data_IF_337918330708
#
_entry.id   IF_337918330708
#
_cell.length_a   1.000
_cell.length_b   1.000
_cell.length_c   1.000
_cell.angle_alpha   90.00
_cell.angle_beta   90.00
_cell.angle_gamma   90.00
#
_symmetry.space_group_name_H-M   'P 1'
#
loop_
_entity.id
_entity.type
_entity.pdbx_description
1 polymer ?
#
# COMPACT_ATOMS: atom_id res chain seq x y z
N UNK A 1 12.25 33.79 -27.66
CA UNK A 1 10.60 34.00 -27.40
C UNK A 1 10.41 33.79 -25.91
N UNK A 2 10.72 34.37 -25.19
CA UNK A 2 10.09 34.64 -23.62
C UNK A 2 8.60 34.60 -23.29
N UNK A 3 8.07 33.06 -22.80
CA UNK A 3 6.60 32.98 -22.65
C UNK A 3 6.28 33.50 -21.63
N UNK A 4 5.57 34.96 -21.40
CA UNK A 4 5.00 35.09 -20.24
C UNK A 4 4.26 33.18 -19.45
N UNK A 5 4.62 33.13 -18.47
CA UNK A 5 3.95 32.64 -17.14
C UNK A 5 2.79 33.48 -16.67
N UNK A 6 1.15 33.14 -17.18
CA UNK A 6 0.72 34.23 -16.34
C UNK A 6 0.32 33.49 -14.95
N UNK A 7 0.39 34.78 -13.97
CA UNK A 7 0.21 33.96 -12.42
C UNK A 7 -1.50 32.98 -12.15
N UNK A 8 -1.24 32.17 -11.41
CA UNK A 8 -2.69 31.39 -11.06
C UNK A 8 -3.43 32.14 -10.04
N UNK A 9 -4.66 32.04 -10.26
CA UNK A 9 -5.58 33.36 -9.84
C UNK A 9 -5.81 32.72 -7.88
N UNK A 10 -5.75 33.32 -7.28
CA UNK A 10 -5.90 33.05 -5.90
C UNK A 10 -7.09 32.75 -5.76
N UNK A 11 -8.06 32.27 -6.32
CA UNK A 11 -9.47 31.89 -6.03
C UNK A 11 -9.93 31.19 -5.05
N UNK A 12 -10.69 31.71 -3.90
CA UNK A 12 -11.07 31.28 -2.82
C UNK A 12 -11.18 29.82 -2.79
N UNK A 13 -10.86 28.27 -2.26
CA UNK A 13 -10.78 27.33 -1.92
C UNK A 13 -12.35 27.35 -1.31
N UNK A 14 -13.12 27.22 -2.22
CA UNK A 14 -14.40 26.57 -1.28
C UNK A 14 -14.14 25.61 -0.96
N UNK A 15 -14.18 25.24 0.17
CA UNK A 15 -14.19 23.77 1.20
C UNK A 15 -14.22 22.41 0.32
N UNK A 16 -13.56 22.10 -0.93
CA UNK A 16 -13.68 20.49 -1.14
C UNK A 16 -13.53 19.72 -0.16
N UNK A 17 -14.05 18.98 0.40
CA UNK A 17 -14.14 17.53 0.71
C UNK A 17 -13.09 16.75 0.40
N UNK A 18 -11.76 16.94 0.56
CA UNK A 18 -10.59 15.34 0.12
C UNK A 18 -11.74 14.17 0.31
N UNK A 19 -11.22 13.96 -1.31
CA UNK A 19 -11.90 12.51 -1.54
C UNK A 19 -10.41 11.22 -1.95
N UNK A 20 -10.77 10.70 -0.47
CA UNK A 20 -9.85 9.42 0.25
C UNK A 20 -10.36 8.15 -0.39
N UNK A 21 -9.31 7.25 -0.96
CA UNK A 21 -9.63 6.00 -1.25
C UNK A 21 -8.60 4.97 -0.36
N UNK A 22 -9.19 3.89 0.18
CA UNK A 22 -8.31 2.33 0.36
C UNK A 22 -8.23 1.28 -0.46
N UNK A 23 -7.20 1.35 -0.28
CA UNK A 23 -7.49 -0.49 -1.87
C UNK A 23 -6.40 -1.32 0.08
N UNK A 24 -7.12 -2.16 0.23
CA UNK A 24 -7.36 -2.97 1.68
C UNK A 24 -7.83 -4.22 1.05
N UNK A 25 -7.42 -4.78 2.14
CA UNK A 25 -7.98 -6.23 2.05
C UNK A 25 -9.35 -6.27 2.74
N UNK A 26 -10.04 -7.39 2.65
CA UNK A 26 -11.89 -7.27 2.88
C UNK A 26 -11.88 -6.81 4.39
N UNK A 27 -12.65 -5.56 4.71
CA UNK A 27 -13.23 -4.71 5.40
C UNK A 27 -13.53 -5.52 6.58
N UNK A 28 -14.21 -6.52 6.54
CA UNK A 28 -15.29 -7.36 7.18
C UNK A 28 -14.26 -8.14 8.08
N UNK A 29 -12.94 -8.33 7.41
CA UNK A 29 -12.03 -9.18 8.13
C UNK A 29 -11.01 -8.31 9.12
N UNK A 30 -10.60 -7.32 9.19
CA UNK A 30 -9.84 -6.54 9.83
C UNK A 30 -9.87 -6.78 11.92
N UNK A 31 -8.87 -6.43 12.11
CA UNK A 31 -8.88 -6.98 13.89
C UNK A 31 -9.13 -5.27 14.20
N UNK A 32 -9.81 -4.65 14.04
CA UNK A 32 -9.99 -3.45 14.56
C UNK A 32 -9.67 -2.66 15.62
N UNK A 33 -9.29 -2.97 16.74
CA UNK A 33 -8.26 -2.70 18.26
C UNK A 33 -7.16 -2.42 17.56
N UNK A 34 -6.41 -3.34 16.46
CA UNK A 34 -5.22 -3.14 15.93
C UNK A 34 -4.56 -2.44 14.17
N UNK A 35 -5.77 -2.81 13.79
CA UNK A 35 -6.04 -2.42 12.36
C UNK A 35 -5.74 -0.56 12.20
N UNK A 36 -4.35 -0.31 12.09
CA UNK A 36 -4.27 1.00 11.53
C UNK A 36 -4.89 1.88 11.20
N UNK A 37 -5.49 0.99 9.53
CA UNK A 37 -6.02 1.35 8.26
C UNK A 37 -7.82 1.66 8.69
N UNK A 38 -7.62 1.12 9.70
CA UNK A 38 -9.31 1.68 10.41
C UNK A 38 -9.12 2.92 11.61
N UNK A 39 -7.88 3.13 11.75
CA UNK A 39 -7.89 4.35 12.62
C UNK A 39 -7.53 5.91 11.41
N UNK A 40 -6.42 5.09 10.12
CA UNK A 40 -6.67 6.28 9.60
C UNK A 40 -8.10 7.04 8.64
N UNK A 41 -8.71 5.66 8.10
CA UNK A 41 -10.05 5.95 7.90
C UNK A 41 -11.31 6.90 9.24
N UNK A 42 -11.37 6.59 10.43
CA UNK A 42 -12.06 6.91 11.54
C UNK A 42 -11.27 8.28 11.08
N UNK A 43 -9.83 8.84 11.46
CA UNK A 43 -9.61 10.20 11.47
C UNK A 43 -9.92 11.10 9.92
N UNK A 44 -9.65 10.83 8.94
CA UNK A 44 -10.43 11.14 7.56
C UNK A 44 -11.90 11.35 7.85
N UNK A 45 -12.59 10.50 8.12
CA UNK A 45 -14.33 11.06 8.06
C UNK A 45 -14.08 12.05 9.63
N UNK A 46 -13.22 12.05 10.60
CA UNK A 46 -13.29 13.39 11.41
C UNK A 46 -13.18 14.66 10.91
N UNK A 47 -12.39 14.62 9.91
CA UNK A 47 -12.03 15.68 8.88
C UNK A 47 -13.22 16.40 8.51
N UNK A 48 -14.28 15.56 7.63
CA UNK A 48 -15.33 15.41 6.78
C UNK A 48 -14.83 15.22 5.40
N UNK A 49 -13.56 14.07 5.21
CA UNK A 49 -13.46 13.16 3.76
C UNK A 49 -14.25 12.58 3.60
N UNK A 50 -14.30 12.32 2.05
CA UNK A 50 -15.12 11.56 1.35
C UNK A 50 -13.82 10.21 1.49
N UNK A 51 -14.51 9.09 2.10
CA UNK A 51 -13.78 7.88 2.12
C UNK A 51 -14.57 6.84 1.69
N UNK A 52 -13.76 6.44 0.25
CA UNK A 52 -13.89 5.34 -0.32
C UNK A 52 -13.36 3.65 -0.23
N UNK A 53 -13.67 2.89 -0.78
CA UNK A 53 -13.06 1.44 -0.26
C UNK A 53 -13.18 0.47 -1.66
N UNK A 54 -11.95 0.36 -2.02
CA UNK A 54 -11.12 -0.53 -2.88
C UNK A 54 -10.48 -1.72 -2.90
N UNK A 55 -10.66 -3.11 -3.55
CA UNK A 55 -9.94 -3.84 -2.94
C UNK A 55 -8.86 -4.12 -4.34
N UNK A 56 -7.71 -4.59 -4.61
CA UNK A 56 -7.24 -4.97 -5.57
C UNK A 56 -7.48 -5.29 -7.35
N UNK A 57 -8.63 -6.60 -6.54
CA UNK A 57 -9.42 -6.83 -7.90
C UNK A 57 -10.66 -5.92 -8.44
N UNK A 58 -10.67 -4.83 -7.31
CA UNK A 58 -11.71 -3.74 -8.17
C UNK A 58 -11.36 -2.75 -9.32
N UNK A 59 -9.98 -2.64 -9.37
CA UNK A 59 -9.24 -1.75 -9.99
C UNK A 59 -8.78 -2.17 -11.47
N UNK A 60 -9.53 -1.88 -12.59
CA UNK A 60 -8.97 -2.39 -13.75
C UNK A 60 -8.87 -0.78 -14.56
N UNK A 61 -7.66 -1.29 -15.83
CA UNK A 61 -7.60 -0.14 -16.41
C UNK A 61 -8.34 -0.38 -18.10
N UNK A 62 -9.70 0.48 -18.53
CA UNK A 62 -10.18 0.66 -19.49
C UNK A 62 -10.25 2.22 -20.56
N UNK A 63 -9.92 1.85 -21.38
CA UNK A 63 -9.70 2.06 -22.57
C UNK A 63 -8.80 3.63 -22.29
N UNK A 64 -7.26 3.18 -21.73
CA UNK A 64 -6.41 4.15 -20.98
C UNK A 64 -6.62 5.02 -19.67
N UNK A 65 -8.03 5.05 -19.36
CA UNK A 65 -7.62 5.59 -18.26
C UNK A 65 -8.25 4.28 -16.54
N UNK A 66 -8.09 4.58 -15.60
CA UNK A 66 -7.88 3.53 -14.43
C UNK A 66 -9.12 4.00 -13.66
N UNK A 67 -9.98 2.89 -14.00
CA UNK A 67 -11.42 3.11 -13.11
C UNK A 67 -11.46 2.24 -11.32
N UNK A 68 -12.35 2.16 -11.08
CA UNK A 68 -12.54 1.43 -9.55
C UNK A 68 -14.27 0.88 -9.85
N UNK A 69 -14.22 -0.30 -9.21
CA UNK A 69 -15.73 -0.34 -8.88
C UNK A 69 -15.55 0.15 -7.25
N UNK A 70 -15.61 1.28 -6.72
CA UNK A 70 -15.15 1.80 -5.46
C UNK A 70 -16.81 2.13 -4.51
N UNK A 71 -16.91 1.44 -3.18
CA UNK A 71 -18.17 1.86 -2.23
C UNK A 71 -17.36 2.76 -1.09
N UNK A 72 -18.32 3.71 -0.89
CA UNK A 72 -18.39 4.44 -0.02
C UNK A 72 -18.25 4.02 1.36
N UNK A 73 -17.54 4.05 1.81
CA UNK A 73 -17.33 3.59 3.42
C UNK A 73 -17.27 4.49 4.58
N UNK A 74 -18.39 4.10 5.73
CA UNK A 74 -18.54 4.62 6.80
C UNK A 74 -17.82 3.55 8.16
N UNK A 75 -17.36 4.83 8.92
CA UNK A 75 -16.48 3.68 9.64
C UNK A 75 -17.15 3.83 10.93
N UNK A 76 -17.29 3.24 12.34
CA UNK A 76 -17.07 3.84 14.05
C UNK A 76 -16.35 2.62 14.73
N UNK A 77 -16.07 3.24 15.44
CA UNK A 77 -15.63 2.67 16.80
C UNK A 77 -16.06 1.43 17.64
N UNK A 78 -16.68 0.66 16.90
CA UNK A 78 -17.77 -0.17 17.69
C UNK A 78 -17.48 -1.34 17.31
N UNK A 79 -16.67 -2.50 17.93
CA UNK A 79 -16.56 -4.00 17.30
C UNK A 79 -18.25 -4.36 16.93
N UNK A 80 -19.46 -4.05 17.08
CA UNK A 80 -20.34 -5.17 16.48
C UNK A 80 -20.95 -4.04 14.99
N UNK A 81 -20.41 -3.36 14.37
CA UNK A 81 -20.79 -2.15 13.41
C UNK A 81 -19.56 -1.37 13.34
N UNK A 82 -18.22 -1.99 12.79
CA UNK A 82 -17.36 -0.85 12.83
C UNK A 82 -16.93 -0.65 11.42
N UNK A 83 -17.97 -1.04 10.24
CA UNK A 83 -17.69 -0.54 8.80
C UNK A 83 -19.06 -0.75 8.14
N UNK A 84 -19.84 0.72 7.43
CA UNK A 84 -20.45 0.19 6.74
C UNK A 84 -20.38 0.17 5.17
N UNK A 85 -20.62 -0.21 4.19
CA UNK A 85 -20.58 -0.04 2.86
C UNK A 85 -21.62 0.51 1.95
N UNK A 86 -21.74 1.52 1.42
CA UNK A 86 -22.64 1.79 0.36
C UNK A 86 -22.51 0.86 -0.56
N UNK A 87 -23.71 1.30 -1.70
CA UNK A 87 -23.49 0.55 -2.83
C UNK A 87 -22.34 0.70 -3.92
N UNK A 88 -21.70 -0.50 -4.37
CA UNK A 88 -20.82 0.37 -5.21
C UNK A 88 -20.83 0.92 -6.67
N UNK A 89 -20.31 1.55 -7.53
CA UNK A 89 -20.27 2.57 -8.47
C UNK A 89 -18.91 2.40 -9.00
N UNK A 90 -19.15 2.61 -10.16
CA UNK A 90 -17.35 2.73 -11.24
C UNK A 90 -17.59 3.95 -11.51
N UNK A 91 -16.09 4.19 -10.87
CA UNK A 91 -15.66 5.85 -11.39
C UNK A 91 -13.99 6.01 -11.62
N UNK A 92 -13.75 6.54 -12.38
CA UNK A 92 -12.38 7.12 -12.51
C UNK A 92 -11.40 7.36 -11.48
N UNK A 93 -10.50 6.61 -11.36
CA UNK A 93 -9.88 6.87 -10.10
C UNK A 93 -9.05 8.21 -10.31
N UNK A 94 -8.67 8.64 -11.15
CA UNK A 94 -8.47 10.18 -11.42
C UNK A 94 -9.30 11.70 -10.75
N UNK A 95 -10.61 10.92 -10.30
CA UNK A 95 -11.50 11.79 -9.33
C UNK A 95 -11.20 11.65 -7.85
N UNK A 96 -10.10 11.34 -7.65
CA UNK A 96 -9.76 10.83 -6.25
C UNK A 96 -8.56 11.70 -5.62
N UNK A 97 -8.33 12.68 -4.86
CA UNK A 97 -7.51 13.11 -4.33
C UNK A 97 -6.43 12.06 -3.74
N UNK A 98 -6.75 11.11 -3.33
CA UNK A 98 -5.55 10.62 -2.22
C UNK A 98 -6.10 8.97 -2.35
N UNK A 99 -4.81 7.69 -2.72
CA UNK A 99 -5.25 6.71 -2.66
C UNK A 99 -3.91 6.47 -1.87
N UNK A 100 -4.52 5.53 -0.42
CA UNK A 100 -3.98 4.34 0.27
C UNK A 100 -3.78 3.57 -0.34
N UNK A 101 -2.49 2.37 -0.72
CA UNK A 101 -2.56 1.28 -0.87
C UNK A 101 -1.73 0.38 0.78
N UNK A 102 -3.63 0.18 1.00
CA UNK A 102 -3.03 -0.68 2.50
C UNK A 102 -3.40 -2.45 2.77
N UNK A 103 -3.21 -2.63 1.18
CA UNK A 103 -3.41 -4.15 1.24
C UNK A 103 -2.18 -5.09 1.47
N UNK A 104 -2.35 -5.88 2.62
CA UNK A 104 -1.17 -6.46 3.27
C UNK A 104 -0.76 -7.41 2.63
N UNK A 105 0.85 -8.06 2.55
CA UNK A 105 1.22 -8.64 2.08
C UNK A 105 0.77 -10.11 1.68
N UNK A 106 0.91 -11.04 0.88
CA UNK A 106 2.46 -10.93 -0.34
C UNK A 106 2.24 -10.08 -1.09
N UNK A 107 3.76 -9.71 -1.08
CA UNK A 107 3.98 -8.89 -2.54
C UNK A 107 4.44 -9.81 -3.85
N UNK A 108 3.23 -10.35 -4.23
CA UNK A 108 2.92 -11.02 -5.33
C UNK A 108 2.56 -10.27 -6.92
N UNK A 109 2.60 -10.82 -8.02
CA UNK A 109 1.94 -10.46 -8.90
C UNK A 109 0.89 -9.71 -9.23
N UNK A 110 0.06 -10.05 -8.37
CA UNK A 110 -1.08 -8.97 -8.03
C UNK A 110 -1.10 -7.51 -7.52
N UNK A 111 -0.08 -8.03 -6.52
CA UNK A 111 0.19 -6.58 -5.51
C UNK A 111 1.28 -5.89 -6.52
N UNK A 112 1.86 -6.38 -7.26
CA UNK A 112 2.49 -5.60 -8.52
C UNK A 112 1.67 -5.07 -9.75
N UNK A 113 0.92 -5.71 -9.80
CA UNK A 113 0.21 -5.22 -11.19
C UNK A 113 -0.63 -4.82 -10.37
N UNK A 114 -1.12 -4.46 -9.75
CA UNK A 114 -2.04 -3.12 -8.67
C UNK A 114 -1.22 -1.32 -8.53
N UNK A 115 0.17 -1.73 -8.08
CA UNK A 115 0.95 -0.83 -8.87
C UNK A 115 1.18 0.22 -9.95
N UNK A 116 1.43 -1.09 -10.67
CA UNK A 116 1.28 -0.40 -12.15
C UNK A 116 -0.10 0.68 -12.69
N UNK A 117 -0.94 -0.03 -11.93
CA UNK A 117 -2.26 0.79 -12.53
C UNK A 117 -2.40 1.62 -11.52
N UNK A 118 -1.82 1.89 -10.53
CA UNK A 118 -1.66 2.91 -9.30
C UNK A 118 -1.13 3.89 -9.74
N UNK A 119 0.34 3.68 -10.02
CA UNK A 119 1.00 4.75 -10.85
C UNK A 119 0.60 5.26 -11.91
N UNK A 120 -0.30 4.67 -12.53
CA UNK A 120 -0.82 5.63 -13.55
C UNK A 120 -1.71 6.34 -13.23
N UNK A 121 -2.44 5.91 -12.46
CA UNK A 121 -3.54 6.84 -11.49
C UNK A 121 -2.86 8.17 -10.75
N UNK A 122 -1.50 7.81 -10.24
CA UNK A 122 -0.61 8.97 -9.71
C UNK A 122 -0.11 10.01 -10.81
N UNK A 123 0.01 9.55 -12.27
CA UNK A 123 0.26 10.31 -12.95
C UNK A 123 -0.47 11.53 -13.60
N UNK A 124 -2.00 10.94 -13.57
CA UNK A 124 -2.85 11.71 -13.65
C UNK A 124 -3.64 13.09 -12.36
N UNK A 125 -2.24 12.87 -11.17
CA UNK A 125 -2.10 14.05 -10.20
C UNK A 125 -2.84 13.62 -8.94
N UNK A 126 -3.35 12.33 -8.93
CA UNK A 126 -3.57 11.86 -7.69
C UNK A 126 -2.28 11.15 -6.45
N UNK A 127 -2.90 11.93 -5.09
CA UNK A 127 -1.18 11.53 -4.53
C UNK A 127 -1.76 9.89 -4.39
N UNK A 128 -0.78 9.23 -4.64
CA UNK A 128 -0.61 7.46 -4.04
C UNK A 128 -0.23 7.66 -2.88
N UNK A 129 -0.26 6.90 -1.77
CA UNK A 129 0.59 6.30 -0.41
C UNK A 129 0.32 4.89 -0.22
N UNK A 130 1.51 4.58 -0.19
CA UNK A 130 3.15 4.83 -1.03
C UNK A 130 2.94 5.08 -1.87
N UNK A 131 4.22 5.48 -2.67
CA UNK A 131 4.34 5.83 -4.37
C UNK A 131 4.42 4.21 -4.52
N UNK A 132 3.95 4.11 -5.76
CA UNK A 132 3.73 2.83 -6.50
C UNK A 132 5.06 2.00 -6.97
N UNK A 133 5.87 2.71 -7.50
CA UNK A 133 7.69 2.56 -7.73
C UNK A 133 8.18 1.96 -6.94
N UNK A 134 8.52 3.10 -5.85
CA UNK A 134 9.09 2.68 -4.18
C UNK A 134 8.29 0.98 -3.93
N UNK A 135 7.18 1.09 -3.71
CA UNK A 135 6.72 -0.72 -3.24
C UNK A 135 7.33 -1.30 -3.97
N UNK A 136 7.63 -1.16 -5.64
CA UNK A 136 8.24 -2.37 -6.42
C UNK A 136 9.70 -2.30 -6.18
N UNK A 137 10.31 -1.00 -5.75
CA UNK A 137 11.65 -1.11 -5.54
C UNK A 137 11.81 -1.18 -4.17
N UNK A 138 11.60 -1.29 -3.22
CA UNK A 138 12.07 -1.67 -1.76
C UNK A 138 11.07 -2.72 -1.39
N UNK A 139 11.53 -3.83 -1.51
CA UNK A 139 11.28 -5.32 -0.48
C UNK A 139 12.11 -5.29 0.73
N UNK A 140 10.85 -5.03 1.58
CA UNK A 140 10.92 -4.57 3.26
C UNK A 140 12.40 -6.18 3.51
N UNK A 141 12.72 -6.71 3.05
CA UNK A 141 14.29 -7.84 3.39
C UNK A 141 15.63 -7.26 2.71
N UNK A 142 15.10 -7.25 1.32
CA UNK A 142 16.40 -6.93 0.65
C UNK A 142 17.04 -5.09 0.61
N UNK A 143 15.99 -4.18 0.78
CA UNK A 143 15.94 -2.67 0.97
C UNK A 143 17.28 -2.87 2.42
N UNK A 144 16.58 -3.27 2.96
CA UNK A 144 17.74 -3.14 4.41
C UNK A 144 19.08 -3.65 4.15
N UNK A 145 19.66 -3.88 3.17
CA UNK A 145 21.41 -4.39 2.47
C UNK A 145 21.67 -3.18 1.73
N UNK A 146 21.05 -1.93 1.47
CA UNK A 146 21.40 -1.05 1.21
C UNK A 146 21.89 -0.31 2.29
N UNK A 147 21.60 -0.75 3.40
CA UNK A 147 22.16 -0.18 4.61
C UNK A 147 23.02 -1.07 5.50
N UNK A 148 23.91 -1.55 4.91
CA UNK A 148 24.94 -2.74 5.29
C UNK A 148 25.55 -2.52 7.00
N UNK A 149 26.12 -1.32 6.72
CA UNK A 149 26.53 -1.11 8.01
C UNK A 149 25.32 -0.84 9.68
N UNK A 150 23.93 -1.05 9.37
CA UNK A 150 23.04 -0.29 10.80
C UNK A 150 22.32 -2.29 10.44
N UNK A 151 23.26 -3.40 9.67
CA UNK A 151 22.36 -4.76 9.60
C UNK A 151 23.49 -6.08 10.12
N UNK A 152 22.85 -6.72 10.78
CA UNK A 152 24.02 -8.14 10.69
C UNK A 152 24.85 -8.55 10.05
N UNK A 153 25.38 -9.24 9.94
CA UNK A 153 26.46 -10.33 8.83
C UNK A 153 24.59 -11.00 8.02
N UNK A 154 25.02 -10.94 6.69
CA UNK A 154 23.94 -11.53 6.20
C UNK A 154 24.64 -11.98 4.34
N UNK A 155 23.60 -13.18 4.27
CA UNK A 155 23.45 -14.09 3.19
C UNK A 155 22.55 -14.37 2.29
N UNK A 156 21.82 -13.32 0.86
CA UNK A 156 20.63 -13.70 -0.12
C UNK A 156 21.57 -14.45 -0.98
N UNK A 157 20.85 -15.72 -1.13
CA UNK A 157 20.91 -16.47 -2.19
C UNK A 157 20.36 -18.16 -2.75
N UNK A 158 20.41 -18.75 -3.91
CA UNK A 158 19.66 -19.58 -4.05
C UNK A 158 20.44 -20.70 -3.87
N UNK A 159 21.72 -20.25 -4.02
CA UNK A 159 22.59 -21.52 -3.84
C UNK A 159 22.51 -22.20 -2.43
N UNK A 160 22.79 -23.15 -2.09
CA UNK A 160 22.23 -24.33 -0.77
C UNK A 160 23.72 -24.27 -0.32
N UNK A 161 24.65 -24.29 -0.87
CA UNK A 161 26.36 -24.31 -0.20
C UNK A 161 26.51 -23.43 0.21
N UNK A 162 26.23 -22.17 -0.04
CA UNK A 162 26.55 -20.73 0.38
C UNK A 162 25.83 -20.30 1.85
N UNK A 163 24.67 -21.19 1.25
CA UNK A 163 23.81 -20.88 2.75
C UNK A 163 24.06 -21.99 4.11
N UNK A 164 24.44 -22.61 3.53
CA UNK A 164 25.55 -23.58 4.72
C UNK A 164 26.47 -23.25 5.20
N UNK A 165 27.51 -22.70 4.37
CA UNK A 165 28.57 -22.26 4.29
C UNK A 165 28.66 -20.86 5.38
N UNK A 166 27.70 -20.15 5.28
CA UNK A 166 27.22 -18.97 6.42
C UNK A 166 26.58 -19.38 7.45
N UNK A 167 26.07 -20.30 7.75
CA UNK A 167 25.92 -20.99 8.88
C UNK A 167 26.94 -21.59 9.63
N UNK A 168 27.62 -21.92 8.68
CA UNK A 168 28.91 -23.15 9.34
C UNK A 168 29.73 -21.59 10.19
N UNK A 169 29.84 -20.61 9.17
CA UNK A 169 30.92 -19.40 9.68
C UNK A 169 30.36 -18.88 11.35
N UNK A 170 29.24 -18.44 10.86
CA UNK A 170 28.55 -17.91 11.79
C UNK A 170 27.96 -18.72 13.35
N UNK A 171 27.97 -19.52 12.88
CA UNK A 171 27.68 -21.23 14.31
C UNK A 171 25.82 -21.00 14.37
N UNK A 172 25.83 -20.09 14.51
CA UNK A 172 24.26 -19.57 14.34
C UNK A 172 23.60 -18.91 13.46
N UNK A 173 22.32 -19.04 13.05
CA UNK A 173 21.59 -18.18 11.56
C UNK A 173 20.22 -17.81 11.87
N UNK A 174 19.53 -17.06 11.24
CA UNK A 174 18.54 -16.87 10.89
C UNK A 174 18.05 -17.46 9.44
N UNK A 175 17.19 -18.29 9.25
CA UNK A 175 16.65 -18.13 7.62
C UNK A 175 15.59 -17.84 7.23
N UNK A 176 14.58 -17.36 6.47
CA UNK A 176 13.48 -16.93 6.44
C UNK A 176 13.72 -16.64 4.74
N UNK A 177 12.08 -16.29 3.86
CA UNK A 177 12.15 -16.35 2.55
C UNK A 177 11.97 -14.94 2.27
N UNK A 178 11.96 -14.58 0.88
CA UNK A 178 11.94 -13.16 0.73
C UNK A 178 10.49 -12.40 0.90
N UNK A 179 9.45 -13.26 0.26
CA UNK A 179 8.20 -12.55 0.48
C UNK A 179 6.96 -12.68 1.79
N UNK A 180 7.53 -13.51 2.50
CA UNK A 180 6.81 -13.52 3.54
C UNK A 180 6.76 -12.74 4.56
N UNK A 181 5.57 -12.34 5.83
CA UNK A 181 5.69 -11.16 6.70
C UNK A 181 5.69 -12.30 7.92
N UNK A 182 5.32 -11.38 8.86
CA UNK A 182 4.91 -11.72 10.68
C UNK A 182 5.37 -12.83 10.87
N UNK A 183 6.10 -13.28 10.98
CA UNK A 183 7.26 -14.39 11.30
C UNK A 183 7.35 -15.86 10.22
N UNK A 184 6.55 -15.53 9.60
CA UNK A 184 6.24 -16.76 8.60
C UNK A 184 7.49 -17.56 8.05
N UNK A 185 7.75 -18.88 8.27
CA UNK A 185 8.87 -19.62 7.17
C UNK A 185 10.35 -19.08 8.09
N UNK A 186 10.22 -18.11 9.41
CA UNK A 186 11.56 -18.06 9.79
C UNK A 186 12.27 -19.26 10.53
N UNK A 187 13.19 -19.77 10.30
CA UNK A 187 13.49 -20.23 10.71
C UNK A 187 14.62 -20.04 11.75
N UNK A 188 15.68 -20.81 12.86
CA UNK A 188 16.72 -21.01 13.51
C UNK A 188 17.64 -21.94 13.48
N UNK A 189 18.59 -21.76 12.44
CA UNK A 189 19.47 -23.15 12.33
C UNK A 189 20.43 -22.76 13.10
N UNK A 190 21.08 -23.76 13.42
CA UNK A 190 22.63 -24.18 14.09
C UNK A 190 23.30 -25.22 13.77
N UNK A 191 24.32 -25.20 13.63
CA UNK A 191 25.68 -25.93 13.56
C UNK A 191 25.86 -26.60 14.60
#
# INVERSE_FOLDING_TARGET
MLSCRQPVPTGQRLSMSIKLAVVMDPVENIAVRKDSTFAMLLEAQRRGWLTHYLQPSDIFLQDGAVMGRTARITVQDDPGDWARLEASTVQDLSELDVILMRKDPPFDMEYIYTTFLLERVQQDGVRVINHPASLRNTNEKLFATCFAQCTVPYVVSRNRQALEQFVDTHQEAVVKPLDGMAGDLVFRMRH
#
